data_IF_857704467059
#
_entry.id   IF_857704467059
#
_cell.length_a   1.000
_cell.length_b   1.000
_cell.length_c   1.000
_cell.angle_alpha   90.00
_cell.angle_beta   90.00
_cell.angle_gamma   90.00
#
_symmetry.space_group_name_H-M   'P 1'
#
loop_
_entity.id
_entity.type
_entity.pdbx_description
1 polymer ?
#
# COMPACT_ATOMS: atom_id res chain seq x y z
N UNK A 1 -16.68 2.87 1.85
CA UNK A 1 -15.98 1.62 2.16
C UNK A 1 -15.07 1.66 3.33
N UNK A 2 -15.52 1.10 4.25
CA UNK A 2 -14.28 0.53 5.38
C UNK A 2 -13.15 0.08 5.14
N UNK A 3 -12.35 1.05 5.15
CA UNK A 3 -10.68 0.16 4.60
C UNK A 3 -9.99 -0.13 6.14
N UNK A 4 -9.73 -1.58 5.94
CA UNK A 4 -9.21 -2.11 6.95
C UNK A 4 -7.99 -2.79 6.83
N UNK A 5 -6.19 -2.41 8.20
CA UNK A 5 -5.34 -2.84 7.86
C UNK A 5 -5.11 -4.15 7.89
N UNK A 6 -4.18 -4.92 7.60
CA UNK A 6 -3.88 -6.03 7.49
C UNK A 6 -3.41 -6.02 9.47
N UNK A 7 -3.84 -7.55 10.03
CA UNK A 7 -3.27 -8.02 11.10
C UNK A 7 -1.61 -7.92 11.12
N UNK A 8 -1.09 -7.46 12.57
CA UNK A 8 0.43 -7.40 12.91
C UNK A 8 0.74 -8.75 12.30
N UNK A 9 0.66 -9.73 12.52
CA UNK A 9 0.83 -10.89 12.25
C UNK A 9 1.54 -11.09 11.14
N UNK A 10 1.13 -10.44 9.91
CA UNK A 10 1.02 -9.80 8.56
C UNK A 10 2.86 -9.50 8.57
N UNK A 11 2.87 -8.59 9.27
CA UNK A 11 3.97 -7.72 8.62
C UNK A 11 5.46 -8.95 9.07
N UNK A 12 4.64 -9.94 10.38
CA UNK A 12 5.82 -11.02 10.76
C UNK A 12 6.71 -11.72 9.69
N UNK A 13 5.59 -11.52 8.70
CA UNK A 13 5.54 -12.86 7.57
C UNK A 13 7.45 -12.25 6.74
N UNK A 14 7.76 -13.89 5.85
CA UNK A 14 8.43 -13.28 4.62
C UNK A 14 7.94 -12.17 3.81
N UNK A 15 8.42 -11.49 3.22
CA UNK A 15 8.03 -10.37 2.37
C UNK A 15 7.62 -11.24 1.08
N UNK A 16 7.88 -12.28 0.84
CA UNK A 16 6.73 -12.75 -0.22
C UNK A 16 4.85 -12.91 0.05
N UNK A 17 5.04 -13.71 1.47
CA UNK A 17 3.99 -14.10 2.27
C UNK A 17 3.08 -12.55 2.33
N UNK A 18 4.33 -11.54 2.77
CA UNK A 18 3.18 -10.24 2.90
C UNK A 18 2.92 -9.61 1.67
N UNK A 19 3.91 -9.44 0.78
CA UNK A 19 2.93 -9.06 -0.19
C UNK A 19 1.71 -9.60 -0.89
N UNK A 20 1.90 -11.14 -0.74
CA UNK A 20 0.29 -11.67 -1.04
C UNK A 20 -0.59 -11.24 -0.41
N UNK A 21 -0.22 -11.18 0.91
CA UNK A 21 -1.51 -10.44 1.60
C UNK A 21 -2.07 -9.13 1.72
N UNK A 22 -0.67 -8.43 1.00
CA UNK A 22 -1.44 -7.04 0.55
C UNK A 22 -2.11 -7.01 -0.43
N UNK A 23 -1.93 -7.82 -1.60
CA UNK A 23 -2.37 -7.75 -2.88
C UNK A 23 -3.69 -8.31 -2.91
N UNK A 24 -3.86 -9.48 -1.91
CA UNK A 24 -5.07 -10.07 -1.98
C UNK A 24 -6.20 -9.08 -1.19
N UNK A 25 -5.74 -8.81 0.08
CA UNK A 25 -6.84 -7.21 0.89
C UNK A 25 -6.92 -6.27 -0.32
N UNK A 26 -5.75 -5.41 -0.80
CA UNK A 26 -6.33 -4.82 -1.89
C UNK A 26 -7.16 -4.90 -2.71
N UNK A 27 -7.46 -6.52 -3.46
CA UNK A 27 -7.79 -6.57 -4.86
C UNK A 27 -9.63 -6.59 -3.97
N UNK A 28 -9.37 -7.21 -2.87
CA UNK A 28 -10.99 -7.53 -2.13
C UNK A 28 -11.80 -6.38 -1.59
N UNK A 29 -10.82 -4.85 -1.55
CA UNK A 29 -11.16 -3.79 -0.93
C UNK A 29 -11.45 -2.90 -2.32
N UNK A 30 -11.08 -3.18 -3.78
CA UNK A 30 -11.47 -2.73 -4.98
C UNK A 30 -12.70 -3.60 -5.13
N UNK A 31 -12.99 -4.71 -5.28
CA UNK A 31 -14.21 -5.16 -5.61
C UNK A 31 -15.36 -4.75 -4.73
N UNK A 32 -14.92 -4.13 -3.40
CA UNK A 32 -16.19 -4.15 -2.96
C UNK A 32 -16.55 -2.58 -3.69
N UNK A 33 -15.42 -1.58 -3.69
CA UNK A 33 -15.60 -0.45 -4.01
C UNK A 33 -16.25 -0.52 -5.45
N UNK A 34 -15.95 -1.25 -6.40
CA UNK A 34 -16.86 -1.54 -7.90
C UNK A 34 -18.32 -1.94 -7.50
N UNK A 35 -18.20 -3.12 -6.53
CA UNK A 35 -19.92 -3.00 -6.60
C UNK A 35 -20.50 -2.47 -5.93
N UNK A 36 -20.18 -1.08 -5.31
CA UNK A 36 -20.93 0.36 -4.69
C UNK A 36 -21.39 1.37 -5.53
N UNK A 37 -20.48 1.33 -6.96
CA UNK A 37 -20.53 2.76 -8.04
C UNK A 37 -21.55 2.77 -8.48
N UNK A 38 -22.37 2.19 -8.59
CA UNK A 38 -23.76 2.83 -9.09
C UNK A 38 -24.54 3.95 -8.54
N UNK A 39 -23.53 4.69 -7.72
CA UNK A 39 -24.35 5.90 -6.62
C UNK A 39 -23.29 6.89 -6.69
N UNK A 40 -22.17 6.78 -7.66
CA UNK A 40 -21.07 7.70 -7.61
C UNK A 40 -20.63 8.19 -8.73
N UNK A 41 -19.56 9.27 -9.32
CA UNK A 41 -19.31 9.51 -10.47
C UNK A 41 -17.83 8.93 -10.63
N UNK A 42 -16.93 8.87 -11.61
CA UNK A 42 -16.10 8.73 -12.41
C UNK A 42 -14.48 8.90 -11.42
N UNK A 43 -15.06 10.46 -11.25
CA UNK A 43 -13.92 10.82 -10.52
C UNK A 43 -13.51 10.47 -8.68
N UNK A 44 -14.92 10.57 -8.17
CA UNK A 44 -15.33 9.32 -7.19
C UNK A 44 -14.42 8.34 -6.77
N UNK A 45 -14.95 7.50 -7.94
CA UNK A 45 -14.26 6.39 -7.77
C UNK A 45 -12.70 6.01 -8.39
N UNK A 46 -12.35 6.95 -8.96
CA UNK A 46 -11.18 7.29 -9.31
C UNK A 46 -10.07 7.80 -7.59
N UNK A 47 -10.34 8.66 -7.09
CA UNK A 47 -10.16 8.89 -5.57
C UNK A 47 -10.19 8.22 -4.79
N UNK A 48 -10.89 7.32 -4.79
CA UNK A 48 -11.37 6.02 -3.48
C UNK A 48 -10.71 5.13 -4.18
N UNK A 49 -10.54 4.50 -5.60
CA UNK A 49 -9.37 3.76 -5.40
C UNK A 49 -7.75 3.83 -5.18
N UNK A 50 -7.27 5.41 -5.41
CA UNK A 50 -6.47 5.94 -5.24
C UNK A 50 -6.39 5.66 -3.93
N UNK A 51 -6.91 5.79 -2.77
CA UNK A 51 -7.07 5.77 -1.41
C UNK A 51 -6.99 4.39 -1.25
N UNK A 52 -7.41 3.75 -1.61
CA UNK A 52 -7.29 2.01 -1.73
C UNK A 52 -5.57 1.32 -1.97
N UNK A 53 -5.13 2.08 -3.03
CA UNK A 53 -4.04 1.64 -3.50
C UNK A 53 -3.18 1.94 -2.61
N UNK A 54 -3.04 3.39 -2.18
CA UNK A 54 -1.63 4.21 -1.33
C UNK A 54 -1.98 3.78 -0.28
N UNK A 55 -3.34 3.51 0.40
CA UNK A 55 -3.26 2.75 1.94
C UNK A 55 -2.20 1.36 2.07
N UNK A 56 -2.48 0.71 0.92
CA UNK A 56 -2.00 -0.80 1.27
C UNK A 56 -0.35 -0.70 0.77
N UNK A 57 -0.31 0.63 -0.16
CA UNK A 57 1.19 0.92 -0.59
C UNK A 57 2.02 1.88 0.91
N UNK A 58 1.91 1.87 1.43
CA UNK A 58 2.31 2.59 2.78
C UNK A 58 2.32 1.30 3.48
N UNK A 59 1.29 0.30 3.77
CA UNK A 59 1.90 -0.75 4.49
C UNK A 59 2.85 -1.50 4.00
N UNK A 60 3.02 -1.36 2.61
CA UNK A 60 4.50 -2.48 1.75
C UNK A 60 5.37 -1.25 2.78
N UNK A 61 5.48 0.03 2.59
CA UNK A 61 6.61 0.89 3.20
C UNK A 61 6.81 0.58 4.31
N UNK A 62 5.86 0.62 5.59
CA UNK A 62 6.33 0.11 6.54
C UNK A 62 7.08 -1.05 6.95
N UNK A 63 6.66 -2.04 6.01
CA UNK A 63 7.06 -3.87 6.23
C UNK A 63 8.43 -3.99 6.86
N UNK A 64 9.77 -3.15 6.27
CA UNK A 64 10.73 -3.54 6.82
C UNK A 64 10.73 -2.93 8.32
N UNK A 65 10.47 -2.03 8.76
CA UNK A 65 10.62 -1.39 10.27
C UNK A 65 9.90 -2.51 10.99
N UNK A 66 8.32 -2.77 10.68
CA UNK A 66 7.52 -3.57 11.72
C UNK A 66 7.94 -4.84 11.34
N UNK A 67 8.48 -5.46 10.63
CA UNK A 67 8.87 -6.72 10.83
C UNK A 67 10.19 -7.25 11.45
N UNK A 68 11.24 -6.09 11.52
CA UNK A 68 12.05 -5.86 12.49
C UNK A 68 11.38 -5.99 13.82
N UNK A 69 10.86 -5.20 14.25
CA UNK A 69 10.15 -4.68 15.40
C UNK A 69 9.55 -6.29 16.12
N UNK A 70 8.66 -6.71 14.79
CA UNK A 70 7.84 -7.73 15.62
C UNK A 70 8.72 -9.15 15.53
N UNK A 71 10.10 -9.49 14.79
CA UNK A 71 10.76 -10.28 14.88
C UNK A 71 11.52 -10.63 15.80
N UNK A 72 12.27 -9.28 15.90
CA UNK A 72 13.39 -8.93 16.40
C UNK A 72 14.71 -9.70 15.75
N UNK A 73 14.41 -9.37 14.51
CA UNK A 73 15.41 -9.77 13.82
C UNK A 73 15.73 -8.90 12.72
N UNK A 74 16.96 -8.18 13.33
CA UNK A 74 17.76 -6.92 12.53
C UNK A 74 18.79 -7.03 11.61
N UNK A 75 18.63 -8.17 11.03
CA UNK A 75 19.58 -8.73 9.89
C UNK A 75 18.52 -8.92 8.67
N UNK A 76 17.55 -8.59 8.34
CA UNK A 76 16.97 -8.30 7.29
C UNK A 76 17.63 -7.50 6.16
N UNK A 77 17.55 -8.36 5.30
CA UNK A 77 18.29 -7.20 4.01
C UNK A 77 17.23 -7.68 2.79
N UNK A 78 16.87 -6.09 2.75
CA UNK A 78 15.70 -5.71 1.54
C UNK A 78 16.35 -6.34 0.72
N UNK A 79 15.76 -7.03 -0.69
CA UNK A 79 15.84 -7.45 -2.20
C UNK A 79 15.72 -5.91 -2.98
N UNK A 80 15.67 -6.81 -4.49
CA UNK A 80 15.42 -5.73 -6.00
C UNK A 80 13.89 -5.94 -5.71
N UNK A 81 13.21 -7.19 -4.77
CA UNK A 81 11.39 -7.76 -5.53
C UNK A 81 10.72 -6.44 -4.41
N UNK A 82 11.00 -6.08 -3.11
CA UNK A 82 11.15 -5.11 -2.30
C UNK A 82 10.73 -3.97 -3.18
N UNK A 83 12.08 -3.50 -3.53
CA UNK A 83 11.96 -1.83 -3.72
C UNK A 83 11.24 -1.77 -4.97
N UNK A 84 11.39 -2.79 -6.26
CA UNK A 84 10.47 -2.56 -7.60
C UNK A 84 9.06 -2.98 -7.07
N UNK A 85 8.55 -3.53 -6.63
CA UNK A 85 7.06 -3.13 -5.85
C UNK A 85 6.84 -2.42 -5.49
N UNK A 86 7.69 -1.49 -4.28
CA UNK A 86 7.75 -0.13 -4.57
C UNK A 86 7.25 0.91 -5.09
N UNK A 87 8.43 0.49 -6.03
CA UNK A 87 8.81 1.55 -7.37
C UNK A 87 7.53 1.45 -8.21
N UNK A 88 6.37 0.59 -8.23
CA UNK A 88 5.47 0.85 -8.85
C UNK A 88 4.38 2.08 -8.66
N UNK A 89 4.27 2.35 -7.44
CA UNK A 89 3.51 2.98 -7.44
C UNK A 89 3.95 4.37 -7.26
N UNK A 90 5.25 4.27 -7.55
CA UNK A 90 5.87 6.00 -7.49
C UNK A 90 5.71 6.84 -9.00
N UNK A 91 4.92 7.61 -8.73
CA UNK A 91 3.82 7.58 -10.23
C UNK A 91 3.29 9.13 -9.84
N UNK A 92 3.51 10.34 -10.48
CA UNK A 92 2.64 11.48 -10.55
C UNK A 92 0.77 11.41 -11.22
N UNK A 93 0.26 11.67 -10.21
CA UNK A 93 -1.05 11.44 -10.64
C UNK A 93 -1.93 12.80 -10.30
N UNK A 94 -1.97 13.73 -10.78
CA UNK A 94 -2.77 15.38 -10.11
C UNK A 94 -4.01 15.00 -9.76
N UNK A 95 -4.90 13.73 -9.93
CA UNK A 95 -6.19 13.23 -9.41
C UNK A 95 -6.17 12.80 -8.13
N UNK A 96 -4.82 12.16 -7.73
CA UNK A 96 -4.81 11.94 -6.24
C UNK A 96 -4.25 13.00 -5.35
N UNK A 97 -3.15 14.48 -6.12
CA UNK A 97 -2.76 15.20 -5.40
C UNK A 97 -3.29 15.11 -3.67
N UNK A 98 -4.83 15.70 -3.49
CA UNK A 98 -5.47 15.77 -2.27
C UNK A 98 -5.60 14.20 -1.83
N UNK A 99 -5.45 13.58 -1.80
CA UNK A 99 -5.59 12.40 -1.27
C UNK A 99 -3.90 11.97 -0.27
N UNK A 100 -4.32 11.94 1.25
CA UNK A 100 -3.16 12.15 1.87
C UNK A 100 -2.56 10.89 2.22
N UNK A 101 -3.19 9.62 1.94
CA UNK A 101 -2.81 8.49 1.83
C UNK A 101 -1.20 8.61 0.47
N UNK A 102 -1.96 9.19 -1.29
CA UNK A 102 -0.64 8.90 -1.79
C UNK A 102 0.23 10.67 -1.72
N UNK A 103 -0.39 11.98 -0.96
CA UNK A 103 0.92 12.12 -0.79
C UNK A 103 2.15 11.91 0.59
N UNK A 104 1.31 10.58 1.49
CA UNK A 104 2.28 10.93 2.09
C UNK A 104 3.25 9.37 1.65
N UNK A 105 2.28 8.42 0.48
CA UNK A 105 3.75 7.71 -0.05
C UNK A 105 4.64 7.98 -0.97
N UNK A 106 4.58 9.42 -1.71
CA UNK A 106 5.10 9.99 -2.73
C UNK A 106 6.33 10.95 -1.67
N UNK A 107 5.75 11.42 -0.72
CA UNK A 107 7.54 12.02 0.39
C UNK A 107 7.84 11.01 0.84
N UNK A 108 7.65 9.73 1.03
CA UNK A 108 8.44 8.74 1.81
C UNK A 108 9.23 8.26 0.91
N UNK A 109 8.94 7.74 -0.29
CA UNK A 109 9.87 6.99 -1.70
C UNK A 109 10.59 8.13 -1.92
N UNK A 110 9.96 9.32 -2.00
CA UNK A 110 11.19 10.52 -2.64
C UNK A 110 12.65 10.07 -1.44
N UNK A 111 12.46 10.01 -0.24
CA UNK A 111 13.59 10.10 0.09
C UNK A 111 14.35 8.24 0.26
N UNK A 112 13.75 7.26 -0.45
CA UNK A 112 14.12 6.36 -0.96
C UNK A 112 15.02 6.25 -2.51
N UNK A 113 14.03 6.68 -3.35
CA UNK A 113 14.80 6.82 -5.00
C UNK A 113 15.27 7.74 -5.39
N UNK A 114 15.61 9.03 -4.48
CA UNK A 114 16.71 10.16 -4.74
C UNK A 114 18.10 9.90 -4.17
#
# INVERSE_FOLDING_TARGET
>A
IQLTALPNEAYAQPWSEFKAAVDKKMASMKRLLKARKFAADDKFLKMEEGRITYLYANMMLMYPVSNTYLTQDTTMVLGKEYYDAIRQYVKEDEDLADIDEYRNFMIETAHIFD
#
